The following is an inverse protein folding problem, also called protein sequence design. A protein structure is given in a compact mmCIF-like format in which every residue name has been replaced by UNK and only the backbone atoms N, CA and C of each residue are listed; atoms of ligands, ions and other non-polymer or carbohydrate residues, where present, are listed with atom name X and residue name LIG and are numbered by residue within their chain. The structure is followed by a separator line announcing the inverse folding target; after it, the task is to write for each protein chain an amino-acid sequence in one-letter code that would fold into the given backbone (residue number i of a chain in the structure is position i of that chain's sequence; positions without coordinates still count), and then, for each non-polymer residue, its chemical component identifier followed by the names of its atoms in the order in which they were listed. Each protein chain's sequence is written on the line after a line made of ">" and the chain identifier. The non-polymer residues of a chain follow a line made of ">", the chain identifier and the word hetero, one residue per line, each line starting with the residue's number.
data_IF_695570690883
#
_entry.id   IF_695570690883
#
_cell.length_a   1.000
_cell.length_b   1.000
_cell.length_c   1.000
_cell.angle_alpha   90.00
_cell.angle_beta   90.00
_cell.angle_gamma   90.00
#
_symmetry.space_group_name_H-M   'P 1'
#
loop_
_entity.id
_entity.type
_entity.pdbx_description
1 polymer ?
#
# COMPACT_ATOMS: atom_id res chain seq x y z
N UNK A 1 -30.20 6.09 -15.83
CA UNK A 1 -29.01 7.13 -15.97
C UNK A 1 -29.13 8.66 -14.65
N UNK A 2 -29.72 8.19 -13.60
CA UNK A 2 -29.78 9.01 -12.61
C UNK A 2 -29.17 8.80 -11.39
N UNK A 3 -28.97 7.43 -11.41
CA UNK A 3 -28.56 6.52 -10.61
C UNK A 3 -26.70 6.47 -10.56
N UNK A 4 -25.78 6.27 -11.43
CA UNK A 4 -24.85 6.52 -11.76
C UNK A 4 -24.25 7.56 -11.55
N UNK A 5 -24.90 8.94 -11.51
CA UNK A 5 -24.25 10.12 -11.05
C UNK A 5 -24.15 10.23 -9.68
N UNK A 6 -25.01 10.12 -8.94
CA UNK A 6 -25.14 9.77 -7.45
C UNK A 6 -23.82 9.10 -7.35
N UNK A 7 -24.28 7.52 -7.38
CA UNK A 7 -22.83 6.56 -7.11
C UNK A 7 -21.67 7.30 -7.51
N UNK A 8 -21.37 8.07 -8.87
CA UNK A 8 -20.23 8.63 -9.14
C UNK A 8 -19.57 9.81 -7.79
N UNK A 9 -20.66 10.52 -7.51
CA UNK A 9 -20.14 11.76 -6.40
C UNK A 9 -19.82 11.07 -4.98
N UNK A 10 -20.99 10.17 -4.99
CA UNK A 10 -20.46 9.45 -3.75
C UNK A 10 -19.03 8.89 -3.31
N UNK A 11 -18.76 8.06 -4.53
CA UNK A 11 -17.50 7.63 -4.54
C UNK A 11 -16.12 8.63 -4.56
N UNK A 12 -16.68 10.24 -5.23
CA UNK A 12 -15.99 11.26 -5.01
C UNK A 12 -15.75 11.78 -3.73
N UNK A 13 -16.43 11.78 -3.23
CA UNK A 13 -16.95 12.32 -1.46
C UNK A 13 -15.70 11.39 -1.00
N UNK A 14 -15.94 9.88 -0.81
CA UNK A 14 -15.44 9.40 -0.29
C UNK A 14 -14.00 9.14 -0.29
N UNK A 15 -13.06 9.48 -1.28
CA UNK A 15 -11.93 9.50 -1.82
C UNK A 15 -11.56 10.88 -1.51
N UNK A 16 -12.11 12.13 -1.80
CA UNK A 16 -11.53 13.54 -0.86
C UNK A 16 -12.08 12.64 0.80
N UNK A 17 -12.61 12.23 1.15
CA UNK A 17 -12.92 12.56 2.59
C UNK A 17 -11.86 11.77 3.50
N UNK A 18 -11.09 10.62 2.77
CA UNK A 18 -10.15 9.81 2.88
C UNK A 18 -8.32 10.42 2.54
N UNK A 19 -8.74 11.09 1.66
CA UNK A 19 -7.63 11.68 1.89
C UNK A 19 -7.22 13.01 2.86
N UNK A 20 -8.53 13.53 3.28
CA UNK A 20 -8.93 15.00 3.96
C UNK A 20 -8.21 13.96 5.90
N UNK A 21 -8.95 12.63 6.16
CA UNK A 21 -8.93 12.28 6.91
C UNK A 21 -7.44 11.71 7.29
N UNK A 22 -6.79 10.90 6.31
CA UNK A 22 -4.85 10.42 6.30
C UNK A 22 -4.40 11.80 6.65
N UNK A 23 -4.66 12.97 6.15
CA UNK A 23 -3.96 13.78 6.65
C UNK A 23 -4.19 14.60 7.93
N UNK A 24 -5.09 14.43 8.04
CA UNK A 24 -5.38 15.08 9.89
C UNK A 24 -4.57 13.97 10.52
N UNK A 25 -5.27 12.79 10.62
CA UNK A 25 -4.89 11.66 11.58
C UNK A 25 -3.00 11.70 11.05
N UNK A 26 -2.40 11.65 9.80
CA UNK A 26 -1.54 11.45 9.34
C UNK A 26 -0.40 12.61 10.50
N UNK A 27 -1.06 14.10 10.31
CA UNK A 27 -0.01 14.84 11.31
C UNK A 27 0.31 14.53 12.60
N UNK A 28 -1.06 14.16 13.28
CA UNK A 28 -0.92 14.06 14.77
C UNK A 28 -0.14 12.89 15.23
N UNK A 29 -0.80 11.85 14.63
CA UNK A 29 0.56 10.67 14.12
C UNK A 29 2.13 10.91 14.34
N UNK A 30 2.61 11.85 13.51
CA UNK A 30 3.74 12.27 13.13
C UNK A 30 4.15 13.12 14.25
N UNK A 31 3.21 13.75 14.80
CA UNK A 31 4.25 14.58 16.04
C UNK A 31 4.09 13.85 17.20
N UNK A 32 3.21 12.86 17.45
CA UNK A 32 3.32 12.10 18.49
C UNK A 32 4.15 10.74 18.72
N UNK A 33 4.11 10.49 17.19
CA UNK A 33 5.36 9.42 16.59
C UNK A 33 6.89 10.17 16.86
N UNK A 34 7.14 11.24 16.14
CA UNK A 34 8.19 12.08 16.24
C UNK A 34 8.96 11.91 17.68
N UNK A 35 7.85 12.90 19.01
CA UNK A 35 8.48 12.91 20.28
C UNK A 35 8.98 11.54 20.94
N UNK A 36 8.03 10.67 20.38
CA UNK A 36 8.08 9.04 21.43
C UNK A 36 9.73 9.06 20.83
N UNK A 37 9.98 9.03 19.09
CA UNK A 37 11.26 8.47 19.14
C UNK A 37 12.85 9.32 19.40
N UNK A 38 12.18 10.50 19.56
CA UNK A 38 12.98 11.19 19.99
C UNK A 38 13.64 11.14 21.33
N UNK A 39 12.80 10.86 22.25
CA UNK A 39 12.90 10.96 23.42
C UNK A 39 13.36 9.36 24.25
N UNK A 40 13.36 8.28 23.31
CA UNK A 40 13.39 7.09 23.56
C UNK A 40 14.33 6.11 22.76
N UNK A 41 15.71 6.61 23.35
CA UNK A 41 17.13 5.73 22.54
C UNK A 41 17.35 4.25 22.58
N UNK A 42 16.34 3.67 23.51
CA UNK A 42 16.98 2.16 23.60
C UNK A 42 15.47 1.34 22.96
N UNK A 43 14.63 1.77 23.14
CA UNK A 43 13.61 1.01 22.59
C UNK A 43 13.40 0.64 21.29
N UNK A 44 14.19 1.15 20.36
CA UNK A 44 13.97 0.68 18.85
C UNK A 44 12.65 -0.43 18.39
N UNK A 45 12.97 -1.58 19.22
CA UNK A 45 11.67 -2.92 18.96
C UNK A 45 10.32 -2.25 18.72
N UNK A 46 9.99 -1.51 19.77
CA UNK A 46 8.33 -0.85 20.02
C UNK A 46 7.78 -0.22 18.84
N UNK A 47 9.04 1.06 18.59
CA UNK A 47 8.86 1.99 17.39
C UNK A 47 8.71 0.99 16.34
N UNK A 48 8.79 -0.08 15.53
CA UNK A 48 8.45 -0.62 14.55
C UNK A 48 7.49 -1.45 14.41
N UNK A 49 6.85 -2.03 16.04
CA UNK A 49 5.74 -2.50 16.17
C UNK A 49 4.62 -1.16 16.00
N UNK A 50 4.88 -0.21 16.39
CA UNK A 50 3.66 0.30 16.41
C UNK A 50 3.48 1.24 15.21
N UNK A 51 4.49 1.30 14.21
CA UNK A 51 4.55 1.73 12.81
C UNK A 51 3.99 0.51 12.34
N UNK A 52 4.35 -0.04 12.44
CA UNK A 52 3.09 -1.58 11.66
C UNK A 52 2.39 -1.39 11.99
N UNK A 53 1.47 -1.33 13.21
CA UNK A 53 0.09 -1.21 13.25
C UNK A 53 -0.78 -0.34 13.44
N UNK A 54 0.15 1.22 12.76
CA UNK A 54 -0.39 2.64 12.15
C UNK A 54 -0.68 1.90 10.59
N UNK A 55 0.57 1.22 10.39
CA UNK A 55 0.01 1.14 8.83
C UNK A 55 -1.01 0.06 8.66
N UNK A 56 -1.51 -1.04 9.21
CA UNK A 56 -2.51 -2.02 9.43
C UNK A 56 -3.90 -0.96 9.94
N UNK A 57 -3.70 -0.26 10.72
CA UNK A 57 -4.97 0.80 11.14
C UNK A 57 -5.57 1.63 9.66
N UNK A 58 -4.61 1.79 9.07
CA UNK A 58 -4.92 3.28 8.21
C UNK A 58 -5.28 1.81 6.89
N UNK A 59 -4.67 0.66 6.80
CA UNK A 59 -5.13 0.01 5.62
C UNK A 59 -6.78 -0.59 5.89
N UNK A 60 -6.79 -0.68 7.53
CA UNK A 60 -8.46 -1.38 6.89
C UNK A 60 -9.44 -0.44 7.39
N UNK A 61 -8.79 1.25 7.89
CA UNK A 61 -9.70 2.02 7.55
C UNK A 61 -10.13 3.13 5.99
N UNK A 62 -9.17 2.79 5.62
CA UNK A 62 -9.07 2.99 4.07
C UNK A 62 -10.66 2.10 3.16
N UNK A 63 -9.80 0.71 3.80
CA UNK A 63 -11.08 0.05 3.35
C UNK A 63 -12.77 -0.10 3.44
N UNK A 64 -12.55 -0.45 5.01
CA UNK A 64 -13.88 -0.49 5.38
C UNK A 64 -14.98 1.12 5.85
N UNK A 65 -14.27 2.11 6.30
CA UNK A 65 -15.07 2.69 6.04
C UNK A 65 -15.26 3.80 4.75
N UNK A 66 -14.34 4.16 3.61
CA UNK A 66 -14.42 4.72 2.76
C UNK A 66 -14.75 4.01 1.62
N UNK A 67 -14.45 2.68 1.44
CA UNK A 67 -14.59 1.79 0.47
C UNK A 67 -12.60 2.30 -0.41
N UNK A 68 -12.01 2.20 -0.28
CA UNK A 68 -10.65 3.15 -0.76
C UNK A 68 -9.93 1.77 -0.41
N UNK A 69 -8.86 0.98 -1.66
CA UNK A 69 -8.04 0.25 -1.70
C UNK A 69 -7.04 0.63 0.00
N UNK A 70 -7.09 -0.79 0.46
CA UNK A 70 -6.42 -1.02 1.86
C UNK A 70 -4.57 -0.47 1.66
N UNK A 71 -4.25 -0.96 0.19
CA UNK A 71 -2.60 -0.38 -0.04
C UNK A 71 -2.87 1.18 -0.30
N UNK A 72 -3.72 2.04 -0.18
CA UNK A 72 -3.65 2.97 -0.26
C UNK A 72 -3.41 3.33 1.00
N UNK A 73 -3.94 3.30 1.47
CA UNK A 73 -4.00 3.60 3.47
C UNK A 73 -2.84 3.01 3.82
N UNK A 74 -2.31 1.93 3.65
CA UNK A 74 -1.01 1.17 4.28
C UNK A 74 0.22 2.39 3.31
N UNK A 75 -0.03 2.62 2.04
CA UNK A 75 1.08 3.57 1.03
C UNK A 75 1.23 5.12 2.27
N UNK A 76 0.23 5.60 2.48
CA UNK A 76 -0.30 6.58 3.06
C UNK A 76 0.43 7.12 4.74
N UNK A 77 0.11 5.56 5.16
CA UNK A 77 1.05 5.54 6.81
C UNK A 77 2.09 6.04 6.51
N UNK A 78 2.81 5.08 5.50
CA UNK A 78 4.61 4.90 5.07
C UNK A 78 4.97 6.21 4.51
N UNK A 79 4.54 7.07 3.93
CA UNK A 79 4.28 8.37 3.52
C UNK A 79 4.76 9.10 4.90
N UNK A 80 3.85 8.91 6.19
CA UNK A 80 4.11 9.85 7.03
C UNK A 80 5.14 9.43 8.13
N UNK A 81 5.39 8.04 7.89
CA UNK A 81 6.53 7.48 8.64
C UNK A 81 8.04 7.97 7.91
N UNK A 82 7.94 7.79 6.71
CA UNK A 82 9.16 8.15 5.99
C UNK A 82 9.98 9.54 6.50
N UNK A 83 9.05 10.52 6.85
CA UNK A 83 9.19 11.86 7.58
C UNK A 83 10.23 11.90 8.67
N UNK A 84 10.02 11.02 9.35
CA UNK A 84 10.92 10.58 10.93
C UNK A 84 12.16 10.45 10.46
N UNK A 85 12.60 10.60 11.47
CA UNK A 85 14.57 10.76 11.61
C UNK A 85 14.88 9.48 11.47
N UNK A 86 14.45 8.15 12.26
CA UNK A 86 14.98 6.79 11.90
C UNK A 86 14.31 5.68 10.96
N UNK A 87 13.71 6.89 9.58
CA UNK A 87 12.95 5.42 9.02
C UNK A 87 13.18 4.52 8.15
N UNK A 88 14.71 4.96 7.96
CA UNK A 88 16.25 3.85 7.50
C UNK A 88 16.22 2.63 8.07
N UNK A 89 16.09 3.03 9.51
CA UNK A 89 16.11 1.74 10.27
C UNK A 89 14.55 0.80 10.17
N UNK A 90 13.48 1.51 10.31
CA UNK A 90 12.41 1.02 10.09
C UNK A 90 12.32 0.13 8.69
N UNK A 91 12.53 0.62 7.93
CA UNK A 91 12.59 0.33 6.33
C UNK A 91 13.26 -0.86 6.73
N UNK A 92 14.56 -1.09 7.13
CA UNK A 92 15.08 -1.93 6.86
C UNK A 92 14.59 -3.43 6.89
N UNK A 93 14.15 -3.18 9.16
CA UNK A 93 13.01 -3.99 9.40
C UNK A 93 11.78 -4.91 8.81
N UNK A 94 11.05 -3.44 8.09
CA UNK A 94 9.99 -3.34 7.27
C UNK A 94 10.55 -4.42 5.66
N UNK A 95 11.46 -4.33 5.37
CA UNK A 95 12.03 -4.85 4.58
C UNK A 95 11.74 -6.22 4.79
N UNK A 96 12.58 -6.82 5.58
CA UNK A 96 13.00 -8.02 6.13
C UNK A 96 11.67 -8.98 6.15
N UNK A 97 10.54 -8.37 7.02
CA UNK A 97 9.72 -9.02 6.87
C UNK A 97 8.38 -9.48 5.86
N UNK A 98 8.89 -7.83 5.54
CA UNK A 98 7.98 -8.24 3.89
C UNK A 98 8.22 -9.36 3.04
N UNK A 99 9.61 -9.22 2.97
CA UNK A 99 10.37 -10.83 1.99
C UNK A 99 10.16 -11.63 2.53
N UNK A 100 10.27 -11.89 3.72
CA UNK A 100 10.59 -13.36 4.27
C UNK A 100 8.94 -13.84 5.30
N UNK A 101 8.08 -13.15 5.27
CA UNK A 101 6.58 -13.56 5.40
C UNK A 101 5.63 -12.93 5.02
N UNK A 102 5.35 -11.58 4.57
CA UNK A 102 4.40 -10.82 3.92
C UNK A 102 4.28 -11.45 2.23
N UNK A 103 5.57 -11.64 1.88
CA UNK A 103 5.68 -11.55 0.40
C UNK A 103 4.87 -13.12 -0.26
N UNK A 104 5.49 -14.01 0.67
CA UNK A 104 5.27 -15.22 0.31
C UNK A 104 3.75 -15.87 1.07
N UNK A 105 3.12 -15.23 2.07
CA UNK A 105 1.66 -15.53 2.46
C UNK A 105 1.02 -14.85 1.52
N UNK A 106 1.17 -13.85 0.49
CA UNK A 106 0.39 -13.32 -0.20
C UNK A 106 0.26 -14.26 -1.58
N UNK A 107 1.99 -14.80 -1.80
CA UNK A 107 1.53 -15.41 -3.68
C UNK A 107 0.74 -16.48 -2.80
N UNK A 108 1.35 -17.25 -1.68
CA UNK A 108 0.28 -18.56 -1.51
C UNK A 108 -1.19 -18.22 -1.21
N UNK A 109 -1.31 -16.96 -1.01
CA UNK A 109 -3.11 -16.50 -0.47
C UNK A 109 -3.39 -16.52 -2.14
N UNK A 110 -3.26 -15.64 -2.70
CA UNK A 110 -3.34 -15.55 -4.47
C UNK A 110 -3.38 -17.19 -4.97
N UNK A 111 -2.30 -17.66 -5.00
CA UNK A 111 -2.47 -19.31 -5.49
C UNK A 111 -3.54 -19.64 -4.82
N UNK A 112 -4.36 -19.85 -3.68
CA UNK A 112 -5.03 -20.77 -2.91
C UNK A 112 -6.32 -20.23 -3.70
N UNK A 113 -6.68 -18.61 -4.15
CA UNK A 113 -7.87 -18.28 -4.74
C UNK A 113 -7.96 -18.63 -6.03
N UNK A 114 -6.88 -19.11 -6.86
CA UNK A 114 -6.87 -19.03 -8.16
C UNK A 114 -7.68 -20.08 -8.34
N UNK A 115 -8.95 -20.65 -8.98
CA UNK A 115 -9.66 -21.73 -9.45
C UNK A 115 -9.48 -21.66 -10.97
N UNK A 116 -8.33 -22.86 -10.95
CA UNK A 116 -8.36 -23.72 -12.16
C UNK A 116 -9.64 -23.69 -13.23
N UNK A 117 -10.13 -23.13 -14.19
CA UNK A 117 -11.38 -23.39 -14.95
C UNK A 117 -10.67 -24.52 -16.19
N UNK A 118 -11.36 -25.14 -16.53
CA UNK A 118 -10.93 -25.72 -17.84
C UNK A 118 -10.07 -25.45 -18.56
N UNK A 119 -8.27 -25.26 -18.71
CA UNK A 119 -7.55 -24.52 -19.42
C UNK A 119 -7.63 -24.75 -20.70
N UNK A 120 -8.29 -23.76 -21.53
CA UNK A 120 -8.01 -24.02 -23.03
C UNK A 120 -6.61 -23.40 -23.39
N UNK A 121 -6.23 -23.92 -24.56
CA UNK A 121 -4.99 -23.39 -25.27
C UNK A 121 -5.09 -22.18 -25.40
N UNK A 122 -5.79 -21.41 -25.83
CA UNK A 122 -6.85 -20.35 -25.93
C UNK A 122 -6.34 -19.32 -24.69
N UNK A 123 -6.75 -19.51 -23.98
CA UNK A 123 -6.54 -18.87 -22.46
C UNK A 123 -5.36 -18.99 -22.25
N UNK A 124 -4.32 -19.65 -22.02
CA UNK A 124 -3.03 -19.86 -21.73
C UNK A 124 -1.98 -18.82 -22.39
N UNK A 125 -2.64 -18.78 -23.73
CA UNK A 125 -1.77 -18.36 -25.02
C UNK A 125 -2.29 -16.53 -24.77
N UNK A 126 -3.61 -16.28 -24.21
CA UNK A 126 -3.67 -15.08 -24.35
C UNK A 126 -3.00 -14.45 -22.56
N UNK A 127 -2.70 -15.44 -21.58
CA UNK A 127 -2.39 -14.91 -20.36
C UNK A 127 -0.94 -14.44 -20.57
N UNK A 128 0.01 -15.43 -21.55
CA UNK A 128 1.10 -15.24 -21.79
C UNK A 128 1.61 -14.05 -22.51
N UNK A 129 0.85 -14.03 -23.25
CA UNK A 129 0.93 -12.54 -24.16
C UNK A 129 0.72 -11.13 -23.49
N UNK A 130 -0.57 -11.44 -22.77
CA UNK A 130 -1.02 -10.51 -21.47
C UNK A 130 0.13 -10.10 -20.32
N UNK A 131 0.78 -10.88 -19.88
CA UNK A 131 1.92 -11.05 -18.99
C UNK A 131 3.13 -10.52 -19.78
N UNK A 132 3.83 -11.13 -20.78
CA UNK A 132 4.71 -10.48 -21.57
C UNK A 132 4.78 -8.88 -21.77
N UNK A 133 3.19 -8.30 -22.08
CA UNK A 133 2.51 -6.42 -22.46
C UNK A 133 2.79 -6.11 -21.20
N UNK A 134 2.58 -6.60 -20.28
CA UNK A 134 2.54 -6.23 -18.80
C UNK A 134 3.73 -5.81 -18.45
N UNK A 135 4.51 -6.65 -18.37
CA UNK A 135 6.06 -6.37 -17.65
C UNK A 135 6.60 -5.62 -19.09
N UNK A 136 6.78 -5.20 -20.18
CA UNK A 136 7.35 -4.59 -20.85
C UNK A 136 6.61 -3.02 -20.56
N UNK A 137 5.63 -2.90 -20.95
CA UNK A 137 5.32 -1.94 -20.66
C UNK A 137 5.61 -1.11 -19.07
N UNK A 138 5.85 -1.67 -17.66
CA UNK A 138 6.13 -1.53 -16.80
C UNK A 138 7.64 -1.02 -16.83
N UNK A 139 8.74 -1.87 -17.24
CA UNK A 139 9.61 -1.87 -18.28
C UNK A 139 10.30 -0.58 -19.05
N UNK A 140 9.67 -0.46 -19.81
CA UNK A 140 9.40 0.77 -20.56
C UNK A 140 9.17 2.08 -19.74
N UNK A 141 7.85 2.01 -19.22
CA UNK A 141 7.09 3.45 -18.38
C UNK A 141 7.98 3.70 -17.21
N UNK A 142 8.38 2.65 -16.28
CA UNK A 142 9.40 2.99 -15.44
C UNK A 142 10.55 3.69 -15.46
N UNK A 143 11.21 2.81 -16.33
CA UNK A 143 12.55 2.97 -17.41
C UNK A 143 12.92 4.24 -18.00
N UNK A 144 12.17 4.56 -18.87
CA UNK A 144 11.92 5.68 -19.20
C UNK A 144 11.73 6.97 -17.67
N UNK A 145 10.86 6.75 -17.14
CA UNK A 145 10.46 7.95 -16.29
C UNK A 145 11.74 8.15 -15.47
N UNK A 146 12.33 6.85 -15.26
CA UNK A 146 13.43 7.35 -14.18
C UNK A 146 14.61 7.76 -14.78
N UNK A 147 14.80 7.51 -16.32
CA UNK A 147 15.72 8.34 -17.12
C UNK A 147 15.31 9.70 -17.33
N UNK A 148 14.22 10.30 -17.56
CA UNK A 148 14.07 11.66 -17.45
C UNK A 148 14.01 12.39 -16.33
N UNK A 149 13.57 12.08 -15.44
CA UNK A 149 13.83 12.43 -14.00
C UNK A 149 14.96 12.31 -13.14
N UNK A 150 16.09 11.89 -13.51
CA UNK A 150 17.34 11.66 -12.87
C UNK A 150 18.38 11.03 -13.81
#
# INVERSE_FOLDING_TARGET
>A
MADDSVSLGIVLLKIVGFFAFSGIIGLIFYKIYKKWVDEAEKELHRHTIIAFVFCLIMAFVAEEVFGVADITGAYIAGLIISNVQRSTYLESKFDTMSYLLLSPVFFASIGLKVELPKMSMTIIAFAVVLTIVAVITKIIGCGLGAKVCG
#
